data_IF_390237258368
#
_entry.id   IF_390237258368
#
_cell.length_a   1.000
_cell.length_b   1.000
_cell.length_c   1.000
_cell.angle_alpha   90.00
_cell.angle_beta   90.00
_cell.angle_gamma   90.00
#
_symmetry.space_group_name_H-M   'P 1'
#
loop_
_entity.id
_entity.type
_entity.pdbx_description
1 polymer ?
#
# COMPACT_ATOMS: atom_id res chain seq x y z
N UNK A 1 -4.89 0.87 27.37
CA UNK A 1 -5.60 -0.58 26.89
C UNK A 1 -5.89 -0.18 25.34
N UNK A 2 -5.29 -1.12 24.63
CA UNK A 2 -5.75 -0.41 23.15
C UNK A 2 -7.45 -1.67 23.18
N UNK A 3 -7.91 -2.30 23.81
CA UNK A 3 -8.95 -2.80 24.27
C UNK A 3 -10.06 -1.66 24.93
N UNK A 4 -9.59 -0.61 25.69
CA UNK A 4 -10.58 0.29 26.22
C UNK A 4 -10.42 1.05 25.48
N UNK A 5 -9.96 1.47 23.99
CA UNK A 5 -9.94 2.12 22.78
C UNK A 5 -12.01 2.36 22.57
N UNK A 6 -12.33 3.70 22.47
CA UNK A 6 -13.93 3.99 22.12
C UNK A 6 -13.81 3.41 20.57
N UNK A 7 -13.01 3.28 19.77
CA UNK A 7 -12.78 2.57 18.43
C UNK A 7 -13.09 1.41 18.71
N UNK A 8 -12.00 0.18 19.37
CA UNK A 8 -12.02 -1.23 19.53
C UNK A 8 -12.65 -1.87 20.86
N UNK A 9 -13.15 -0.54 21.47
CA UNK A 9 -14.36 -1.46 22.55
C UNK A 9 -15.51 -1.93 22.34
N UNK A 10 -16.03 -1.85 21.10
CA UNK A 10 -17.28 -2.31 20.27
C UNK A 10 -17.19 -3.58 19.35
N UNK A 11 -15.78 -4.22 19.88
CA UNK A 11 -15.01 -5.63 18.96
C UNK A 11 -14.95 -6.14 19.50
N UNK A 12 -15.23 -7.34 19.62
CA UNK A 12 -14.74 -8.10 20.71
C UNK A 12 -13.77 -8.71 19.84
N UNK A 13 -12.69 -9.20 20.85
CA UNK A 13 -11.22 -9.89 20.73
C UNK A 13 -11.18 -11.44 19.55
N UNK A 14 -12.50 -11.85 19.92
CA UNK A 14 -13.11 -12.97 19.33
C UNK A 14 -13.41 -12.82 18.09
N UNK A 15 -13.88 -11.93 17.48
CA UNK A 15 -14.20 -10.84 16.14
C UNK A 15 -13.79 -10.75 15.01
N UNK A 16 -12.36 -10.44 15.83
CA UNK A 16 -11.17 -9.66 14.96
C UNK A 16 -10.67 -11.23 14.23
N UNK A 17 -10.94 -10.92 12.77
CA UNK A 17 -9.89 -12.06 11.58
C UNK A 17 -8.54 -12.01 12.27
N UNK A 18 -8.22 -13.40 11.50
CA UNK A 18 -6.97 -13.60 12.13
C UNK A 18 -5.71 -13.33 12.27
N UNK A 19 -5.59 -12.34 11.43
CA UNK A 19 -4.92 -11.07 10.75
C UNK A 19 -4.69 -10.08 11.45
N UNK A 20 -5.60 -9.01 11.89
CA UNK A 20 -6.12 -8.33 12.61
C UNK A 20 -5.67 -8.94 14.39
N UNK A 21 -5.97 -9.97 15.11
CA UNK A 21 -5.72 -10.13 16.00
C UNK A 21 -4.00 -10.99 16.03
N UNK A 22 -3.16 -11.05 14.84
CA UNK A 22 -1.71 -11.22 15.16
C UNK A 22 -0.95 -9.92 15.12
N UNK A 23 -1.71 -8.86 14.35
CA UNK A 23 -1.50 -7.57 14.42
C UNK A 23 -1.55 -7.08 15.39
N UNK A 24 -2.24 -7.10 16.19
CA UNK A 24 -2.76 -6.82 17.86
C UNK A 24 -1.89 -7.56 18.93
N UNK A 25 -1.96 -8.93 18.73
CA UNK A 25 -0.56 -9.72 19.74
C UNK A 25 1.03 -8.96 19.32
N UNK A 26 1.36 -8.98 18.27
CA UNK A 26 2.78 -8.14 17.81
C UNK A 26 2.89 -6.66 18.80
N UNK A 27 1.76 -6.00 18.51
CA UNK A 27 1.45 -4.81 19.44
C UNK A 27 1.63 -5.00 20.59
N UNK A 28 1.40 -6.22 21.34
CA UNK A 28 0.94 -5.89 22.75
C UNK A 28 2.55 -7.45 23.30
N UNK A 29 3.27 -7.23 22.47
CA UNK A 29 4.77 -8.46 22.68
C UNK A 29 5.22 -7.69 24.21
N UNK A 30 5.09 -8.28 25.37
CA UNK A 30 5.63 -8.20 26.87
C UNK A 30 7.22 -7.83 26.81
N UNK A 31 7.74 -7.87 25.61
CA UNK A 31 8.68 -6.93 25.42
C UNK A 31 9.46 -5.58 25.87
N UNK A 32 7.73 -4.81 25.53
CA UNK A 32 7.88 -3.43 25.68
C UNK A 32 8.23 -2.49 24.73
N UNK A 33 9.21 -3.42 23.79
CA UNK A 33 9.95 -2.46 23.15
C UNK A 33 10.12 -2.26 21.78
N UNK A 34 9.18 -2.98 20.82
CA UNK A 34 8.95 -2.71 20.01
C UNK A 34 7.32 -2.61 19.10
N UNK A 35 6.39 -2.36 20.31
CA UNK A 35 5.07 -2.14 19.96
C UNK A 35 4.42 -1.87 21.28
N UNK A 36 4.85 -0.55 22.10
CA UNK A 36 4.32 -0.14 23.47
C UNK A 36 2.76 0.39 23.18
N UNK A 37 1.74 0.01 23.44
CA UNK A 37 0.47 0.87 23.04
C UNK A 37 -0.35 1.83 23.82
N UNK A 38 0.73 1.94 24.82
CA UNK A 38 0.65 3.13 26.05
C UNK A 38 1.65 4.16 25.04
N UNK A 39 2.81 4.14 24.21
CA UNK A 39 3.64 4.99 23.55
C UNK A 39 2.46 5.51 21.97
N UNK A 40 2.14 4.26 21.90
CA UNK A 40 1.21 4.59 19.96
C UNK A 40 0.06 4.93 20.76
N UNK A 41 -1.00 5.02 21.56
CA UNK A 41 -2.09 5.79 22.08
C UNK A 41 -3.26 5.26 20.70
N UNK A 42 -4.01 6.45 21.02
CA UNK A 42 -5.65 6.32 19.51
C UNK A 42 -5.09 5.84 18.27
N UNK A 43 -3.68 6.69 18.28
CA UNK A 43 -3.24 6.59 16.51
C UNK A 43 -2.97 5.15 16.32
N UNK A 44 -2.55 4.25 16.88
CA UNK A 44 -2.05 2.79 16.64
C UNK A 44 -3.48 2.06 15.86
N UNK A 45 -4.36 2.62 16.85
CA UNK A 45 -6.00 1.37 16.56
C UNK A 45 -6.36 2.33 15.36
N UNK A 46 -6.78 3.34 15.22
CA UNK A 46 -6.72 4.02 13.74
C UNK A 46 -5.88 3.64 12.70
N UNK A 47 -4.68 3.32 13.17
CA UNK A 47 -3.81 2.68 11.81
C UNK A 47 -4.22 1.11 11.42
N UNK A 48 -4.23 0.20 12.55
CA UNK A 48 -4.57 -1.26 12.16
C UNK A 48 -6.16 -0.64 11.49
N UNK A 49 -7.19 -0.14 11.89
CA UNK A 49 -8.27 0.16 11.15
C UNK A 49 -8.02 0.56 9.75
N UNK A 50 -7.96 1.04 9.46
CA UNK A 50 -7.23 1.94 8.55
C UNK A 50 -7.10 0.83 7.58
N UNK A 51 -6.03 0.53 7.80
CA UNK A 51 -4.76 -0.99 7.25
C UNK A 51 -5.85 -2.13 7.07
N UNK A 52 -6.98 -2.44 7.36
CA UNK A 52 -7.69 -3.46 7.76
C UNK A 52 -8.55 -2.74 6.57
N UNK A 53 -9.37 -1.62 6.53
CA UNK A 53 -10.30 -0.97 5.63
C UNK A 53 -9.46 -1.45 4.00
N UNK A 54 -8.48 -0.71 3.95
CA UNK A 54 -7.69 -1.28 2.82
C UNK A 54 -7.35 -2.45 2.17
N UNK A 55 -6.73 -3.63 3.23
CA UNK A 55 -6.86 -4.13 2.85
C UNK A 55 -8.38 -5.67 2.00
N UNK A 56 -9.39 -5.25 3.09
CA UNK A 56 -10.87 -5.04 2.26
C UNK A 56 -11.62 -4.51 1.19
N UNK A 57 -11.24 -3.74 1.00
CA UNK A 57 -11.43 -2.85 -0.19
C UNK A 57 -10.00 -3.75 -1.28
N UNK A 58 -9.21 -3.84 -0.87
CA UNK A 58 -8.07 -4.39 -2.38
C UNK A 58 -8.02 -6.02 -2.71
N UNK A 59 -8.81 -6.60 -1.75
CA UNK A 59 -9.66 -7.61 -2.29
C UNK A 59 -10.41 -7.99 -2.93
N UNK A 60 -11.44 -6.64 -2.83
CA UNK A 60 -12.59 -6.87 -3.57
C UNK A 60 -12.29 -6.01 -4.88
N UNK A 61 -11.16 -5.16 -4.83
CA UNK A 61 -10.41 -3.98 -6.17
C UNK A 61 -10.31 -5.53 -7.01
N UNK A 62 -9.62 -6.33 -6.57
CA UNK A 62 -8.32 -7.73 -7.66
C UNK A 62 -9.31 -8.72 -7.69
N UNK A 63 -10.17 -9.11 -6.53
CA UNK A 63 -10.98 -10.13 -6.99
C UNK A 63 -12.66 -10.19 -7.79
N UNK A 64 -12.81 -8.59 -7.31
CA UNK A 64 -13.81 -8.38 -8.15
C UNK A 64 -13.91 -7.75 -9.61
N UNK A 65 -12.64 -7.46 -9.80
CA UNK A 65 -12.24 -7.76 -11.16
C UNK A 65 -12.13 -8.95 -12.36
N UNK A 66 -12.58 -9.99 -11.57
CA UNK A 66 -12.97 -11.21 -12.02
C UNK A 66 -14.36 -11.13 -12.62
N UNK A 67 -15.08 -10.13 -12.12
CA UNK A 67 -16.57 -9.66 -13.08
C UNK A 67 -17.58 -11.12 -12.68
N UNK A 68 -16.77 -12.19 -11.74
CA UNK A 68 -17.84 -13.58 -11.10
C UNK A 68 -17.25 -14.07 -10.08
N UNK A 69 -18.29 -14.71 -9.42
CA UNK A 69 -17.92 -15.51 -7.85
C UNK A 69 -17.35 -17.01 -8.29
N UNK A 70 -16.24 -16.82 -9.07
CA UNK A 70 -15.56 -17.98 -9.86
C UNK A 70 -14.35 -18.71 -9.17
N UNK A 71 -13.41 -19.65 -9.65
CA UNK A 71 -12.18 -19.98 -9.56
C UNK A 71 -11.23 -18.74 -9.37
N UNK A 72 -11.45 -17.97 -10.79
CA UNK A 72 -10.47 -17.04 -10.76
C UNK A 72 -10.34 -15.60 -9.66
N UNK A 73 -11.63 -15.41 -9.26
CA UNK A 73 -11.87 -14.04 -8.24
C UNK A 73 -11.46 -15.01 -7.17
N UNK A 74 -11.60 -15.90 -6.60
CA UNK A 74 -10.71 -17.14 -5.29
C UNK A 74 -9.01 -16.98 -5.52
N UNK A 75 -8.85 -17.46 -7.03
CA UNK A 75 -7.17 -17.62 -6.96
C UNK A 75 -6.56 -16.03 -6.86
N UNK A 76 -7.44 -14.63 -7.53
CA UNK A 76 -6.88 -13.07 -6.97
C UNK A 76 -7.30 -12.86 -5.59
N UNK A 77 -8.43 -13.14 -5.06
CA UNK A 77 -8.25 -12.83 -3.43
C UNK A 77 -6.87 -13.73 -3.10
N UNK A 78 -6.96 -14.88 -2.67
CA UNK A 78 -5.67 -15.95 -2.39
C UNK A 78 -4.47 -14.90 -3.00
N UNK A 79 -4.01 -15.08 -3.62
CA UNK A 79 -2.60 -14.15 -4.57
C UNK A 79 -2.60 -13.07 -3.60
N UNK A 80 -3.52 -11.72 -3.90
CA UNK A 80 -3.30 -10.53 -3.16
C UNK A 80 -3.14 -10.52 -1.54
N UNK A 81 -4.03 -11.83 -0.56
CA UNK A 81 -3.30 -11.98 0.72
C UNK A 81 -2.06 -12.58 0.99
N UNK A 82 -1.94 -13.15 0.17
CA UNK A 82 -0.13 -13.86 -0.13
C UNK A 82 0.99 -12.57 0.13
N UNK A 83 0.90 -12.05 -0.99
CA UNK A 83 1.41 -11.12 -1.78
C UNK A 83 1.88 -9.72 -0.70
N UNK A 84 0.24 -9.45 0.01
CA UNK A 84 0.54 -8.61 1.17
C UNK A 84 1.39 -8.84 1.89
N UNK A 85 1.36 -10.19 2.77
CA UNK A 85 1.41 -10.71 3.83
C UNK A 85 3.11 -10.77 3.71
N UNK A 86 3.20 -11.15 2.52
CA UNK A 86 5.09 -11.43 2.25
C UNK A 86 5.65 -10.03 2.31
N UNK A 87 5.01 -9.26 1.56
CA UNK A 87 5.86 -8.03 1.63
C UNK A 87 5.46 -7.36 2.99
N UNK A 88 4.55 -7.61 3.61
CA UNK A 88 4.72 -6.52 4.91
C UNK A 88 6.14 -7.57 5.95
N UNK A 89 6.22 -8.57 5.91
CA UNK A 89 7.04 -9.57 6.31
C UNK A 89 9.01 -8.62 5.71
N UNK A 90 8.63 -8.42 4.84
CA UNK A 90 10.04 -8.05 3.62
C UNK A 90 10.13 -6.57 4.27
N UNK A 91 9.07 -6.00 4.53
CA UNK A 91 9.61 -4.82 4.87
C UNK A 91 10.19 -4.50 6.36
N UNK A 92 9.39 -5.08 6.75
CA UNK A 92 9.98 -5.58 8.80
C UNK A 92 11.33 -5.98 8.57
N UNK A 93 11.72 -6.71 7.68
CA UNK A 93 13.25 -7.03 7.49
C UNK A 93 14.19 -5.97 7.09
N UNK A 94 13.69 -5.67 5.94
CA UNK A 94 14.20 -4.01 5.43
C UNK A 94 14.47 -3.02 6.73
N UNK A 95 13.41 -2.58 7.41
CA UNK A 95 12.95 -1.73 8.93
C UNK A 95 14.63 -2.57 10.00
N UNK A 96 14.75 -3.59 10.01
CA UNK A 96 15.00 -4.07 11.00
C UNK A 96 16.62 -4.04 10.51
N UNK A 97 16.93 -4.70 9.86
CA UNK A 97 18.30 -4.24 9.01
C UNK A 97 18.78 -2.91 8.75
N UNK A 98 18.18 -1.44 8.75
CA UNK A 98 18.64 -0.46 8.91
C UNK A 98 18.13 0.26 10.07
N UNK A 99 17.05 0.23 10.76
CA UNK A 99 16.78 0.57 12.11
C UNK A 99 16.79 -0.03 13.23
N UNK A 100 17.39 -1.40 12.80
CA UNK A 100 17.56 -2.32 13.87
C UNK A 100 15.79 -2.04 14.62
N UNK A 101 14.96 -2.22 14.57
CA UNK A 101 14.14 -2.39 14.50
C UNK A 101 12.47 -2.18 13.63
N UNK A 102 11.84 -2.90 13.70
CA UNK A 102 10.53 -2.84 12.91
C UNK A 102 9.72 -2.15 13.19
N UNK A 103 9.07 -1.47 12.96
CA UNK A 103 7.96 -0.35 12.62
C UNK A 103 6.47 -0.61 12.23
N UNK A 104 5.51 -0.04 13.41
CA UNK A 104 4.15 -0.39 12.89
C UNK A 104 3.83 -0.02 11.15
N UNK A 105 4.16 1.32 11.43
CA UNK A 105 4.04 2.37 9.79
C UNK A 105 4.79 1.47 8.72
N UNK A 106 5.84 0.84 8.62
CA UNK A 106 6.82 -0.02 7.89
C UNK A 106 6.07 -1.06 7.73
N UNK A 107 5.21 -1.90 9.05
CA UNK A 107 5.08 -3.02 8.18
C UNK A 107 3.42 -2.91 7.18
N UNK A 108 2.52 -1.61 7.80
CA UNK A 108 1.69 -1.18 6.84
C UNK A 108 1.91 -0.93 5.66
N UNK A 109 2.93 -0.06 5.58
CA UNK A 109 3.54 0.31 4.37
C UNK A 109 3.96 -1.14 3.56
N UNK A 110 4.82 -1.86 4.00
CA UNK A 110 5.46 -2.85 3.21
C UNK A 110 3.67 -3.66 2.97
N UNK A 111 2.70 -4.02 3.85
CA UNK A 111 1.89 -4.68 3.29
C UNK A 111 0.84 -4.28 2.10
N UNK A 112 0.80 -2.68 1.99
CA UNK A 112 0.42 -1.87 1.25
C UNK A 112 1.26 -2.07 -0.48
N UNK A 113 2.56 -2.01 0.17
CA UNK A 113 3.07 -2.04 -0.89
C UNK A 113 3.68 -3.37 -1.85
N UNK A 114 2.89 -4.69 -1.44
CA UNK A 114 2.34 -5.78 -1.58
C UNK A 114 1.07 -6.06 -2.38
N UNK A 115 0.04 -5.06 -1.85
CA UNK A 115 -1.04 -4.97 -2.23
C UNK A 115 -0.74 -4.82 -3.99
N UNK A 116 0.42 -3.32 -4.05
CA UNK A 116 0.16 -2.49 -5.21
C UNK A 116 0.67 -3.25 -6.20
N UNK A 117 2.04 -4.02 -5.49
CA UNK A 117 2.61 -5.40 -6.44
C UNK A 117 1.97 -6.28 -7.30
N UNK A 118 1.14 -6.99 -6.53
CA UNK A 118 0.38 -8.10 -6.80
C UNK A 118 -0.74 -7.52 -8.00
N UNK A 119 -1.51 -6.05 -7.83
CA UNK A 119 -2.48 -5.78 -8.12
C UNK A 119 -2.78 -6.63 -9.93
N UNK A 120 -1.40 -5.97 -10.74
CA UNK A 120 -1.64 -6.44 -12.22
C UNK A 120 -1.55 -8.03 -12.62
N UNK A 121 -0.86 -8.56 -11.55
CA UNK A 121 -0.91 -9.92 -11.86
C UNK A 121 -1.89 -11.02 -11.10
N UNK A 122 -2.48 -10.83 -9.81
CA UNK A 122 -3.43 -11.42 -8.99
C UNK A 122 -4.45 -12.54 -9.74
N UNK A 123 -4.96 -12.02 -10.67
CA UNK A 123 -5.24 -13.22 -11.53
C UNK A 123 -4.93 -13.97 -12.85
N UNK A 124 -3.47 -13.78 -12.57
CA UNK A 124 -2.34 -14.33 -13.70
C UNK A 124 -1.26 -15.19 -12.95
N UNK A 125 -0.74 -14.88 -11.82
CA UNK A 125 0.26 -15.85 -11.60
C UNK A 125 0.23 -16.90 -10.65
N UNK A 126 1.10 -17.93 -10.81
CA UNK A 126 0.64 -19.05 -9.78
C UNK A 126 0.79 -18.25 -8.21
N UNK A 127 0.99 -18.91 -7.10
CA UNK A 127 0.76 -19.02 -5.93
C UNK A 127 2.36 -18.52 -5.19
N UNK A 128 3.12 -19.22 -5.84
CA UNK A 128 4.36 -19.16 -5.49
C UNK A 128 5.35 -17.80 -5.91
N UNK A 129 4.54 -17.38 -7.33
CA UNK A 129 4.70 -16.32 -8.05
C UNK A 129 4.91 -14.69 -7.23
N UNK A 130 3.42 -14.93 -6.30
CA UNK A 130 2.78 -13.99 -5.53
C UNK A 130 3.83 -13.36 -4.05
N UNK A 131 3.99 -14.68 -3.58
CA UNK A 131 5.24 -14.84 -2.60
C UNK A 131 6.54 -13.96 -3.13
N UNK A 132 6.68 -14.15 -4.18
CA UNK A 132 7.87 -13.36 -5.12
C UNK A 132 7.42 -12.16 -5.48
N UNK A 133 6.32 -11.68 -5.68
CA UNK A 133 6.07 -10.30 -6.04
C UNK A 133 6.33 -9.71 -4.62
N UNK A 134 5.91 -10.00 -3.82
CA UNK A 134 5.37 -9.72 -2.48
C UNK A 134 6.73 -9.12 -1.57
N UNK A 135 7.80 -10.15 -1.57
CA UNK A 135 9.05 -10.31 -1.00
C UNK A 135 9.84 -9.19 -1.74
N UNK A 136 9.79 -9.25 -2.90
CA UNK A 136 10.70 -7.84 -4.07
C UNK A 136 10.14 -6.84 -3.78
N UNK A 137 8.86 -6.67 -4.07
CA UNK A 137 7.96 -5.20 -4.23
C UNK A 137 8.65 -3.97 -3.05
N UNK A 138 8.47 -4.78 -1.80
CA UNK A 138 8.57 -4.16 -0.42
C UNK A 138 10.02 -3.44 -0.47
N UNK A 139 11.60 -4.42 -0.77
CA UNK A 139 12.55 -3.53 -0.98
C UNK A 139 12.75 -2.27 -1.78
N UNK A 140 11.90 -2.70 -3.03
CA UNK A 140 12.08 -1.67 -4.12
C UNK A 140 11.50 0.20 -3.69
N UNK A 141 10.31 -0.25 -2.91
CA UNK A 141 9.47 0.71 -2.61
C UNK A 141 10.24 1.61 -1.48
N UNK A 142 10.94 0.76 -0.57
CA UNK A 142 11.65 1.29 0.62
C UNK A 142 12.58 1.53 0.27
N UNK A 143 13.67 1.17 -0.56
CA UNK A 143 14.75 2.35 -1.28
C UNK A 143 14.26 3.29 -2.35
N UNK A 144 13.52 3.38 -2.83
CA UNK A 144 12.52 4.36 -3.39
C UNK A 144 12.17 5.83 -2.22
N UNK A 145 11.40 5.29 -1.33
CA UNK A 145 11.05 6.20 -0.10
C UNK A 145 12.42 6.15 0.66
N UNK A 146 13.06 5.84 0.49
CA UNK A 146 14.57 6.11 1.46
C UNK A 146 15.28 6.92 0.99
N UNK A 147 15.69 6.49 -0.06
CA UNK A 147 16.76 7.10 -1.08
C UNK A 147 16.08 8.00 -2.54
N UNK A 148 15.33 7.07 -3.22
CA UNK A 148 14.86 7.77 -4.39
C UNK A 148 14.03 9.21 -4.46
N UNK A 149 13.23 9.37 -3.43
CA UNK A 149 12.89 10.55 -3.28
C UNK A 149 13.37 11.78 -3.13
N UNK A 150 14.42 11.41 -2.33
CA UNK A 150 15.41 12.42 -2.07
C UNK A 150 16.34 12.85 -3.10
N UNK A 151 16.56 11.92 -3.54
CA UNK A 151 17.78 12.31 -4.68
C UNK A 151 17.46 12.92 -6.12
N UNK A 152 15.86 12.70 -5.80
CA UNK A 152 14.87 13.06 -6.87
C UNK A 152 14.45 14.30 -6.66
N UNK A 153 14.11 15.11 -5.66
CA UNK A 153 13.30 15.67 -5.21
C UNK A 153 12.34 16.18 -5.17
N UNK A 154 11.10 14.80 -5.15
CA UNK A 154 9.87 14.56 -5.31
C UNK A 154 9.60 14.90 -3.82
N UNK A 155 8.30 16.05 -3.92
CA UNK A 155 7.68 16.21 -2.75
C UNK A 155 5.95 15.18 -3.04
N UNK A 156 6.66 14.52 -2.26
CA UNK A 156 5.68 13.24 -2.04
C UNK A 156 5.58 12.71 -0.36
N UNK A 157 4.54 13.62 0.37
CA UNK A 157 4.57 13.52 1.65
C UNK A 157 3.86 12.29 1.93
N UNK A 158 3.16 11.68 1.39
CA UNK A 158 2.40 10.47 1.40
C UNK A 158 2.82 8.90 1.21
N UNK A 159 3.96 9.04 0.23
CA UNK A 159 4.65 8.29 -0.42
C UNK A 159 3.78 7.44 -1.51
N UNK A 160 3.04 8.85 -2.04
CA UNK A 160 1.74 7.60 -3.06
C UNK A 160 2.80 7.29 -4.06
N UNK A 161 3.45 8.40 -4.93
CA UNK A 161 4.49 7.85 -6.19
C UNK A 161 5.62 6.59 -5.85
N UNK A 162 5.97 6.58 -4.80
CA UNK A 162 6.96 5.93 -4.10
C UNK A 162 6.94 4.68 -3.64
N UNK A 163 5.36 4.02 -3.21
CA UNK A 163 4.50 3.44 -2.91
C UNK A 163 3.82 3.08 -4.56
N UNK A 164 2.95 3.63 -5.28
CA UNK A 164 2.07 2.96 -5.80
C UNK A 164 2.97 3.18 -7.56
N UNK A 165 3.36 4.27 -8.01
CA UNK A 165 4.09 4.29 -9.01
C UNK A 165 5.49 3.44 -9.06
N UNK A 166 6.04 3.42 -7.92
CA UNK A 166 7.34 2.34 -8.20
C UNK A 166 6.91 0.66 -8.08
N UNK A 167 5.86 0.72 -6.98
CA UNK A 167 5.83 -0.59 -7.01
C UNK A 167 4.40 -1.26 -8.03
N UNK A 168 3.78 -0.49 -8.76
CA UNK A 168 3.09 -0.73 -9.76
C UNK A 168 3.95 -1.13 -10.89
N UNK A 169 4.88 -0.47 -11.31
CA UNK A 169 5.82 -1.03 -12.45
C UNK A 169 6.63 -2.13 -12.10
N UNK A 170 6.86 -2.00 -10.71
CA UNK A 170 7.79 -3.51 -10.79
C UNK A 170 6.63 -4.39 -10.57
N UNK A 171 5.68 -4.76 -9.69
CA UNK A 171 4.64 -5.43 -10.18
C UNK A 171 4.00 -5.93 -12.07
N UNK A 172 4.01 -4.66 -12.57
CA UNK A 172 3.63 -4.83 -13.92
C UNK A 172 4.74 -6.23 -14.46
N UNK A 173 6.02 -5.61 -14.51
CA UNK A 173 7.03 -6.60 -15.13
C UNK A 173 7.39 -7.69 -14.85
N UNK A 174 7.11 -7.79 -13.33
CA UNK A 174 6.97 -9.08 -12.27
C UNK A 174 5.36 -9.93 -13.05
N UNK A 175 4.50 -9.48 -13.32
CA UNK A 175 3.64 -10.14 -13.89
C UNK A 175 3.98 -10.55 -15.53
N UNK A 176 4.56 -9.50 -16.36
CA UNK A 176 5.37 -10.52 -17.41
C UNK A 176 5.94 -11.62 -16.93
N UNK A 177 7.00 -11.94 -15.84
CA UNK A 177 8.10 -12.33 -16.04
C UNK A 177 6.78 -14.21 -15.33
N UNK A 178 6.09 -13.75 -14.27
CA UNK A 178 5.29 -14.92 -13.66
C UNK A 178 3.82 -15.30 -14.26
N UNK A 179 3.40 -14.35 -15.35
CA UNK A 179 2.06 -14.91 -16.02
C UNK A 179 2.39 -16.32 -16.52
N UNK A 180 0.76 -17.33 -16.26
CA UNK A 180 0.70 -18.73 -16.29
C UNK A 180 -0.80 -18.83 -17.17
N UNK A 181 -0.86 -19.36 -18.48
CA UNK A 181 -2.48 -19.29 -19.46
C UNK A 181 -2.56 -20.74 -18.39
N UNK A 182 -2.30 -21.51 -17.55
CA UNK A 182 -3.02 -21.95 -16.63
C UNK A 182 -3.85 -22.02 -15.86
N UNK A 183 -3.13 -20.16 -15.15
CA UNK A 183 -4.14 -19.41 -14.14
C UNK A 183 -5.26 -19.08 -15.04
N UNK A 184 -5.01 -18.35 -16.00
CA UNK A 184 -5.84 -17.41 -16.96
C UNK A 184 -5.56 -17.31 -18.52
N UNK A 185 -6.27 -17.92 -18.80
CA UNK A 185 -5.77 -18.28 -20.23
C UNK A 185 -5.87 -16.88 -21.23
N UNK A 186 -6.76 -15.66 -20.60
CA UNK A 186 -6.85 -14.34 -21.38
C UNK A 186 -5.33 -13.71 -21.59
N UNK A 187 -4.35 -14.88 -20.83
CA UNK A 187 -3.20 -13.70 -21.25
C UNK A 187 -1.69 -14.67 -21.58
N UNK A 188 -0.29 -14.16 -22.22
CA UNK A 188 0.53 -15.42 -22.61
C UNK A 188 1.06 -15.63 -21.32
N UNK A 189 1.99 -16.99 -21.24
CA UNK A 189 2.99 -17.49 -20.16
C UNK A 189 3.84 -16.02 -20.61
N UNK A 190 4.14 -16.16 -19.08
CA UNK A 190 5.54 -15.20 -19.04
C UNK A 190 6.97 -15.80 -19.17
N UNK A 191 7.98 -14.93 -18.69
CA UNK A 191 9.51 -15.44 -19.12
C UNK A 191 9.93 -16.71 -18.38
N UNK A 192 9.22 -16.98 -17.60
CA UNK A 192 10.03 -18.18 -16.09
C UNK A 192 9.40 -19.60 -17.06
N UNK A 193 8.07 -19.43 -18.05
CA UNK A 193 7.77 -20.37 -19.05
C UNK A 193 8.35 -20.25 -20.59
N UNK A 194 9.48 -19.43 -21.03
CA UNK A 194 10.26 -19.07 -22.38
C UNK A 194 9.42 -18.34 -22.80
N UNK A 195 8.44 -17.63 -22.50
CA UNK A 195 7.86 -16.53 -23.03
C UNK A 195 8.23 -15.46 -23.44
N UNK A 196 8.41 -14.46 -24.51
CA UNK A 196 9.03 -12.45 -24.03
C UNK A 196 8.03 -12.03 -24.58
N UNK A 197 6.93 -12.37 -25.42
CA UNK A 197 5.51 -11.83 -25.59
C UNK A 197 4.99 -11.28 -24.58
N UNK A 198 4.69 -12.01 -23.41
CA UNK A 198 3.81 -11.35 -22.56
C UNK A 198 4.82 -10.49 -21.86
N UNK A 199 6.17 -10.35 -21.47
CA UNK A 199 6.41 -9.32 -21.49
C UNK A 199 7.03 -7.98 -21.59
N UNK A 200 7.11 -8.65 -22.74
CA UNK A 200 7.02 -7.16 -23.75
C UNK A 200 5.71 -6.64 -23.92
N UNK A 201 4.73 -6.73 -23.59
CA UNK A 201 3.65 -6.36 -23.75
C UNK A 201 2.79 -5.78 -22.27
N UNK A 202 3.40 -6.31 -21.27
CA UNK A 202 3.46 -5.40 -20.03
C UNK A 202 4.40 -4.21 -19.80
N UNK A 203 5.87 -4.33 -20.35
CA UNK A 203 6.65 -3.57 -20.55
C UNK A 203 6.07 -2.12 -21.64
N UNK A 204 4.97 -2.31 -23.00
CA UNK A 204 4.68 -1.66 -23.59
C UNK A 204 3.55 -0.83 -22.37
N UNK A 205 2.73 -2.14 -22.11
CA UNK A 205 1.45 -1.18 -21.28
C UNK A 205 1.74 -0.47 -20.24
N UNK A 206 3.12 -0.42 -19.82
CA UNK A 206 3.40 0.33 -18.38
C UNK A 206 4.06 1.81 -19.03
N UNK A 207 4.90 1.20 -20.39
CA UNK A 207 4.96 3.14 -20.79
C UNK A 207 4.24 3.81 -21.44
N UNK A 208 3.00 3.05 -22.19
CA UNK A 208 1.67 4.44 -22.33
C UNK A 208 1.30 4.65 -21.34
N UNK A 209 0.66 3.73 -20.08
CA UNK A 209 0.28 4.18 -19.31
C UNK A 209 1.39 5.48 -18.31
N UNK A 210 2.22 5.44 -18.29
CA UNK A 210 3.25 6.26 -17.78
C UNK A 210 3.13 7.53 -18.93
N UNK A 211 3.06 7.57 -20.26
CA UNK A 211 2.77 8.90 -21.11
C UNK A 211 1.42 9.10 -21.08
N UNK A 212 0.18 8.51 -21.05
CA UNK A 212 -1.17 8.64 -20.36
C UNK A 212 -1.25 9.86 -18.96
N UNK A 213 -0.62 9.30 -17.93
CA UNK A 213 -0.48 9.52 -16.73
C UNK A 213 0.20 11.20 -16.77
N UNK A 214 1.35 11.21 -17.28
CA UNK A 214 1.88 12.41 -17.52
C UNK A 214 1.29 13.78 -18.34
N UNK A 215 0.82 13.30 -19.03
CA UNK A 215 0.08 14.38 -20.43
C UNK A 215 -1.28 14.49 -19.63
N UNK A 216 -2.20 12.98 -19.02
CA UNK A 216 -3.51 13.78 -18.62
C UNK A 216 -3.28 14.55 -17.56
N UNK A 217 -1.95 14.34 -16.58
CA UNK A 217 -2.28 15.07 -15.07
C UNK A 217 -1.60 16.52 -15.37
N UNK A 218 -0.22 16.94 -16.69
CA UNK A 218 -0.54 18.21 -16.83
C UNK A 218 -1.60 19.08 -17.69
N UNK A 219 -2.61 18.10 -18.46
CA UNK A 219 -3.45 18.79 -18.94
C UNK A 219 -4.73 19.52 -18.12
N UNK A 220 -4.91 18.12 -16.81
CA UNK A 220 -5.53 18.72 -15.90
C UNK A 220 -5.11 19.75 -14.88
N UNK A 221 -3.78 19.64 -14.78
CA UNK A 221 -3.11 20.91 -13.52
C UNK A 221 -2.74 21.82 -15.02
N UNK A 222 -3.03 22.10 -15.99
CA UNK A 222 -3.24 23.61 -16.99
C UNK A 222 -4.69 24.08 -16.67
N UNK A 223 -5.54 23.19 -17.24
CA UNK A 223 -6.84 23.54 -17.05
C UNK A 223 -7.52 24.39 -15.17
N UNK A 224 -6.83 23.22 -14.24
CA UNK A 224 -6.83 23.53 -12.88
C UNK A 224 -6.36 25.08 -12.60
N UNK A 225 -5.23 25.07 -13.35
CA UNK A 225 -4.56 26.87 -12.90
C UNK A 225 -4.90 27.85 -13.51
N UNK A 226 -5.68 27.51 -15.12
CA UNK A 226 -6.55 28.67 -15.73
C UNK A 226 -7.67 29.07 -14.87
N UNK A 227 -8.54 27.96 -13.93
CA UNK A 227 -9.59 28.38 -13.51
C UNK A 227 -9.53 28.62 -12.31
N UNK A 228 -8.84 28.47 -11.55
CA UNK A 228 -8.40 29.08 -10.40
C UNK A 228 -7.30 29.89 -10.16
N UNK A 229 -5.99 30.42 -11.25
CA UNK A 229 -5.37 30.86 -10.84
C UNK A 229 -4.17 30.17 -10.07
N UNK A 230 -4.60 30.21 -8.65
CA UNK A 230 -3.32 29.26 -7.81
C UNK A 230 -3.74 27.94 -7.53
N UNK A 231 -2.88 26.94 -8.06
CA UNK A 231 -2.52 25.37 -7.24
C UNK A 231 -1.97 25.16 -6.28
N UNK A 232 -1.11 25.77 -5.59
CA UNK A 232 -0.72 25.54 -4.43
C UNK A 232 -1.05 26.82 -3.48
N UNK A 233 -1.17 26.86 -2.36
CA UNK A 233 -1.68 27.71 -1.07
C UNK A 233 -0.58 28.40 -0.88
N UNK A 234 -0.58 29.44 0.28
CA UNK A 234 0.76 30.04 0.25
C UNK A 234 1.48 29.63 1.39
N UNK A 235 2.89 29.60 2.08
CA UNK A 235 3.72 29.09 2.53
C UNK A 235 3.00 28.75 4.29
N UNK A 236 2.52 30.01 4.55
CA UNK A 236 1.74 30.03 6.09
C UNK A 236 0.90 29.39 6.09
N UNK A 237 -0.03 29.06 4.81
CA UNK A 237 -1.27 28.71 5.13
C UNK A 237 -0.99 26.78 5.25
N UNK A 238 -0.10 26.69 4.48
CA UNK A 238 0.20 25.08 4.46
C UNK A 238 1.09 24.64 5.84
N UNK A 239 2.12 25.30 6.25
CA UNK A 239 2.71 25.25 7.68
C UNK A 239 1.56 25.09 8.62
N UNK A 240 0.48 26.34 8.81
CA UNK A 240 -0.65 25.73 9.82
C UNK A 240 -1.46 25.17 9.41
N UNK A 241 -1.65 24.10 8.40
CA UNK A 241 -2.75 23.26 8.04
C UNK A 241 -3.77 23.56 7.43
N UNK A 242 -4.26 22.58 6.39
CA UNK A 242 -5.21 23.21 5.44
C UNK A 242 -6.32 23.05 5.73
N UNK A 243 -6.72 22.04 6.75
CA UNK A 243 -8.06 21.59 7.49
C UNK A 243 -8.60 23.35 8.10
N UNK A 244 -7.20 23.92 8.76
CA UNK A 244 -8.14 25.02 9.37
C UNK A 244 -7.70 26.36 8.71
N UNK A 245 -6.64 26.36 8.34
CA UNK A 245 -6.49 27.77 7.17
C UNK A 245 -7.10 27.91 6.18
N UNK A 246 -7.84 26.96 5.55
CA UNK A 246 -8.62 26.59 4.22
C UNK A 246 -10.16 26.27 4.04
N UNK A 247 -10.12 25.05 5.19
CA UNK A 247 -11.62 24.73 5.65
C UNK A 247 -12.46 25.39 7.04
N UNK A 248 -11.43 25.32 7.48
CA UNK A 248 -12.05 25.93 9.01
C UNK A 248 -12.45 24.89 9.80
N UNK A 249 -11.72 23.62 9.90
CA UNK A 249 -11.99 22.57 10.54
C UNK A 249 -11.02 22.30 11.17
N UNK A 250 -10.63 21.27 12.16
CA UNK A 250 -9.72 20.20 12.82
C UNK A 250 -10.35 19.10 12.00
N UNK A 251 -9.66 18.33 11.30
CA UNK A 251 -9.35 17.09 11.17
C UNK A 251 -9.41 15.74 12.31
N UNK A 252 -8.52 16.73 13.56
CA UNK A 252 -8.73 16.09 14.72
C UNK A 252 -9.09 17.20 15.94
N UNK A 253 -10.47 16.48 16.37
CA UNK A 253 -10.50 17.90 17.90
C UNK A 253 -9.33 17.62 18.40
N UNK A 254 -9.16 18.50 18.84
CA UNK A 254 -8.14 18.90 20.40
C UNK A 254 -8.28 18.15 21.55
N UNK A 255 -7.71 17.44 22.13
CA UNK A 255 -7.84 16.42 23.57
C UNK A 255 -7.83 17.53 24.32
N UNK A 256 -8.60 17.78 24.89
CA UNK A 256 -8.89 18.45 26.06
C UNK A 256 -8.89 17.68 27.28
N UNK A 257 -7.24 17.39 27.44
CA UNK A 257 -6.82 16.93 28.57
C UNK A 257 -5.45 17.09 28.31
N UNK A 258 -4.68 17.58 27.69
CA UNK A 258 -3.27 17.68 27.57
C UNK A 258 -2.72 18.75 27.40
N UNK A 259 -3.63 19.93 27.13
CA UNK A 259 -3.07 20.95 27.09
C UNK A 259 -3.05 22.14 28.26
N UNK A 260 -2.65 21.36 30.00
CA UNK A 260 -2.26 22.16 31.32
C UNK A 260 -1.06 21.93 31.41
#
# INVERSE_FOLDING_TARGET
NLIDSPVLGAISPKELSGGVKTLLLMANDKSGKVFNASTCGDNCAKWILQLGKHMFGWFGFNAGSALAADGLAAHAFMTTGVSAAAAMLSWMLCDVIKNKKPTLIGASTGMVAGLVGITPGAGFVPMWAAVIIGLTTSPVCYIMISYGKKKFGFDDALDAFSCHGTGGIWGGLLTGVFSCTAINSSAGNGLVYGEFAQFGAQAAGIGITIVIAVVGTLICYGITRLLTGKIRVDLRDELMGLDVSQHGEAAYPSFNGLDN
#
